data_IF_088866771121
#
_entry.id   IF_088866771121
#
_cell.length_a   1.000
_cell.length_b   1.000
_cell.length_c   1.000
_cell.angle_alpha   90.00
_cell.angle_beta   90.00
_cell.angle_gamma   90.00
#
_symmetry.space_group_name_H-M   'P 1'
#
loop_
_entity.id
_entity.type
_entity.pdbx_description
1 polymer ?
#
# COMPACT_ATOMS: atom_id res chain seq x y z
N UNK A 1 5.19 -14.16 -13.86
CA UNK A 1 6.45 -14.46 -13.43
C UNK A 1 6.21 -13.90 -11.90
N UNK A 2 5.86 -15.28 -10.86
CA UNK A 2 5.20 -14.74 -9.56
C UNK A 2 6.74 -13.92 -8.59
N UNK A 3 5.87 -12.66 -8.12
CA UNK A 3 6.87 -12.20 -6.87
C UNK A 3 6.62 -13.39 -5.76
N UNK A 4 7.63 -14.00 -5.28
CA UNK A 4 8.02 -14.29 -4.78
C UNK A 4 8.26 -13.14 -3.30
N UNK A 5 6.85 -12.75 -2.70
CA UNK A 5 6.55 -12.18 -1.13
C UNK A 5 6.38 -12.84 -0.42
N UNK A 6 8.07 -13.86 0.14
CA UNK A 6 7.49 -14.40 1.07
C UNK A 6 9.12 -14.66 1.53
N UNK A 7 9.51 -13.34 2.16
CA UNK A 7 10.63 -13.34 3.05
C UNK A 7 10.15 -13.05 4.37
N UNK A 8 9.91 -13.48 5.35
CA UNK A 8 9.23 -13.31 6.74
C UNK A 8 10.18 -11.94 7.32
N UNK A 9 9.76 -11.06 7.09
CA UNK A 9 10.34 -9.34 7.75
C UNK A 9 10.33 -9.72 9.09
N UNK A 10 11.61 -9.67 9.55
CA UNK A 10 12.42 -9.53 11.03
C UNK A 10 10.73 -8.82 11.84
N UNK A 11 10.67 -9.60 13.19
CA UNK A 11 9.61 -9.24 14.20
C UNK A 11 10.28 -7.35 14.41
N UNK A 12 9.26 -7.24 15.13
CA UNK A 12 9.03 -5.67 15.88
C UNK A 12 10.31 -5.88 16.57
N UNK A 13 11.16 -4.94 16.73
CA UNK A 13 12.38 -4.71 17.37
C UNK A 13 13.55 -6.00 17.55
N UNK A 14 13.22 -7.00 16.13
CA UNK A 14 14.30 -8.25 16.01
C UNK A 14 15.81 -7.16 15.14
N UNK A 15 16.59 -7.12 15.48
CA UNK A 15 17.96 -6.86 14.85
C UNK A 15 18.41 -7.96 14.01
N UNK A 16 18.34 -7.76 12.45
CA UNK A 16 19.23 -8.77 11.70
C UNK A 16 19.93 -8.14 10.91
N UNK A 17 21.55 -8.35 10.80
CA UNK A 17 22.52 -8.26 10.15
C UNK A 17 22.61 -8.15 8.55
N UNK A 18 22.64 -7.36 7.65
CA UNK A 18 22.07 -7.23 6.46
C UNK A 18 23.45 -6.93 5.47
N UNK A 19 23.77 -6.82 4.11
CA UNK A 19 23.77 -6.27 3.05
C UNK A 19 22.72 -5.59 2.56
N UNK A 20 23.61 -3.99 2.03
CA UNK A 20 22.93 -3.44 0.97
C UNK A 20 23.44 -3.81 -0.38
N UNK A 21 22.40 -4.14 -1.51
CA UNK A 21 22.70 -4.61 -2.76
C UNK A 21 22.34 -3.67 -3.63
N UNK A 22 21.49 -2.73 -3.52
CA UNK A 22 20.51 -1.81 -4.33
C UNK A 22 19.95 -1.05 -3.56
N UNK A 23 19.58 0.15 -4.18
CA UNK A 23 18.66 1.24 -4.00
C UNK A 23 17.85 1.36 -5.29
N UNK A 24 16.73 0.87 -5.37
CA UNK A 24 15.57 1.47 -6.52
C UNK A 24 15.12 2.14 -6.17
N UNK A 25 14.81 4.03 -7.15
CA UNK A 25 14.00 4.61 -6.85
C UNK A 25 12.28 4.42 -7.71
N UNK A 26 11.50 3.93 -7.07
CA UNK A 26 9.95 3.44 -7.41
C UNK A 26 9.12 4.88 -7.44
N UNK A 27 8.68 5.27 -8.65
CA UNK A 27 7.15 6.12 -8.71
C UNK A 27 6.44 5.87 -8.61
N UNK A 28 5.34 6.08 -7.23
CA UNK A 28 3.83 5.69 -7.83
C UNK A 28 2.93 6.72 -8.38
N UNK A 29 2.83 6.15 -9.33
CA UNK A 29 1.89 6.80 -10.69
C UNK A 29 0.39 6.53 -9.88
N UNK A 30 -0.48 7.35 -10.02
CA UNK A 30 -2.34 7.54 -9.76
C UNK A 30 -2.27 7.70 -11.19
N UNK A 31 -3.32 6.75 -12.07
CA UNK A 31 -4.32 6.59 -12.90
C UNK A 31 -5.22 7.09 -12.85
N UNK A 32 -5.86 8.23 -13.49
CA UNK A 32 -7.63 8.60 -13.53
C UNK A 32 -8.29 8.71 -14.63
N UNK A 33 -9.19 8.26 -14.72
CA UNK A 33 -10.26 7.96 -16.07
C UNK A 33 -10.12 9.64 -16.83
N UNK A 34 -10.02 9.68 -18.15
CA UNK A 34 -10.69 11.05 -18.40
C UNK A 34 -12.04 11.61 -18.51
N UNK A 35 -12.83 10.25 -18.26
CA UNK A 35 -14.31 10.94 -18.04
C UNK A 35 -14.86 9.57 -16.65
N UNK A 36 -15.81 10.30 -16.39
CA UNK A 36 -16.31 9.75 -15.27
C UNK A 36 -16.88 7.98 -15.62
N UNK A 37 -16.27 7.04 -14.74
CA UNK A 37 -17.23 6.07 -15.19
C UNK A 37 -18.28 6.08 -15.12
N UNK A 38 -19.56 5.50 -15.45
CA UNK A 38 -21.14 5.21 -15.32
C UNK A 38 -21.32 4.55 -13.43
N UNK A 39 -22.27 4.33 -13.17
CA UNK A 39 -22.29 3.70 -11.85
C UNK A 39 -22.70 2.30 -12.31
N UNK A 40 -23.52 2.41 -13.42
CA UNK A 40 -23.53 0.77 -13.97
C UNK A 40 -22.58 0.37 -14.03
N UNK A 41 -21.36 0.67 -14.46
CA UNK A 41 -20.13 0.02 -14.82
C UNK A 41 -19.38 -0.42 -13.43
N UNK A 42 -19.58 -0.10 -12.10
CA UNK A 42 -19.30 -0.15 -10.81
C UNK A 42 -19.38 -1.23 -10.45
N UNK A 43 -17.89 -1.68 -9.91
CA UNK A 43 -17.87 -3.32 -9.72
C UNK A 43 -18.23 -3.68 -8.34
N UNK A 44 -18.75 -4.98 -7.91
CA UNK A 44 -19.67 -5.78 -6.98
C UNK A 44 -19.45 -4.86 -5.96
N UNK A 45 -18.15 -4.80 -5.36
CA UNK A 45 -17.47 -4.58 -4.08
C UNK A 45 -17.95 -2.96 -3.92
N UNK A 46 -17.56 -1.69 -4.69
CA UNK A 46 -17.88 -0.54 -4.97
C UNK A 46 -19.39 -0.43 -4.61
N UNK A 47 -20.63 -1.12 -5.71
CA UNK A 47 -21.87 -1.43 -5.36
C UNK A 47 -22.63 -1.40 -3.71
N UNK A 48 -21.59 -2.54 -3.41
CA UNK A 48 -21.57 -3.21 -2.14
C UNK A 48 -21.61 -2.00 -1.00
N UNK A 49 -20.43 -1.17 -0.86
CA UNK A 49 -20.15 0.10 -0.64
C UNK A 49 -21.22 1.01 -0.26
N UNK A 50 -21.78 1.22 -1.39
CA UNK A 50 -22.98 2.66 -1.88
C UNK A 50 -24.09 1.93 -1.42
N UNK A 51 -24.35 0.66 -1.23
CA UNK A 51 -25.18 0.10 -0.82
C UNK A 51 -25.95 -0.78 0.71
N UNK A 52 -24.79 -0.66 1.60
CA UNK A 52 -24.71 -1.09 2.83
C UNK A 52 -25.48 0.28 3.58
N UNK A 53 -27.08 -0.65 4.10
CA UNK A 53 -28.06 0.14 4.96
C UNK A 53 -27.34 0.33 6.12
N UNK A 54 -26.85 1.70 6.48
CA UNK A 54 -26.53 2.24 7.80
C UNK A 54 -27.95 2.03 8.98
N UNK A 55 -28.73 1.68 8.85
CA UNK A 55 -30.09 1.75 9.51
C UNK A 55 -29.69 0.77 10.70
N UNK A 56 -29.03 -0.17 10.94
CA UNK A 56 -28.53 -1.31 12.19
C UNK A 56 -27.24 -0.70 12.76
N UNK A 57 -27.10 0.73 13.13
CA UNK A 57 -26.41 1.51 14.23
C UNK A 57 -26.96 1.50 15.41
N UNK A 58 -27.40 0.24 15.79
CA UNK A 58 -28.03 0.51 17.54
C UNK A 58 -26.29 -0.38 17.49
N UNK A 59 -25.95 0.54 19.20
CA UNK A 59 -24.95 0.33 19.78
C UNK A 59 -24.66 -0.97 20.15
N UNK A 60 -22.77 -1.18 19.72
CA UNK A 60 -22.53 -2.12 20.15
C UNK A 60 -21.90 -3.77 18.78
N UNK A 61 -22.05 -3.01 17.51
CA UNK A 61 -21.74 -3.30 16.13
C UNK A 61 -21.85 -2.74 14.81
N UNK A 62 -22.41 -1.64 14.91
CA UNK A 62 -23.14 -0.94 13.59
C UNK A 62 -21.68 -0.26 12.84
N UNK A 63 -20.51 -0.16 13.30
CA UNK A 63 -19.07 0.53 13.18
C UNK A 63 -18.36 -0.26 12.24
N UNK A 64 -17.75 -0.80 12.57
CA UNK A 64 -17.13 -1.53 11.29
C UNK A 64 -16.70 -1.81 10.34
N UNK A 65 -15.70 -0.98 10.28
CA UNK A 65 -14.99 -0.43 8.92
C UNK A 65 -15.49 0.69 8.18
N UNK A 66 -16.37 1.72 8.41
CA UNK A 66 -17.12 2.64 7.62
C UNK A 66 -15.88 3.59 7.05
N UNK A 67 -14.86 3.36 8.12
CA UNK A 67 -13.36 4.38 7.63
C UNK A 67 -13.08 3.68 6.70
N UNK A 68 -12.77 2.32 6.44
CA UNK A 68 -12.37 1.83 5.62
C UNK A 68 -12.91 1.85 3.95
N UNK A 69 -14.07 1.40 4.58
CA UNK A 69 -15.28 1.79 3.24
C UNK A 69 -14.95 3.58 2.51
N UNK A 70 -14.97 4.30 3.27
CA UNK A 70 -15.26 5.67 2.85
C UNK A 70 -13.70 5.69 2.44
N UNK A 71 -13.26 5.42 2.62
CA UNK A 71 -11.49 5.47 1.98
C UNK A 71 -11.39 5.03 0.45
N UNK A 72 -11.90 3.59 0.52
CA UNK A 72 -11.78 2.80 -0.46
C UNK A 72 -12.60 3.52 -1.79
N UNK A 73 -13.69 3.85 -1.48
CA UNK A 73 -14.98 4.97 -2.07
C UNK A 73 -14.22 6.22 -2.73
N UNK A 74 -13.74 7.33 -2.14
CA UNK A 74 -12.72 8.12 -2.14
C UNK A 74 -11.89 8.46 -3.21
N UNK A 75 -11.10 7.16 -3.21
CA UNK A 75 -9.67 6.50 -4.05
C UNK A 75 -10.55 6.30 -5.30
N UNK A 76 -11.84 5.26 -5.53
CA UNK A 76 -12.10 4.47 -6.34
C UNK A 76 -12.77 5.96 -7.25
N UNK A 77 -13.34 6.46 -6.57
CA UNK A 77 -14.24 8.09 -7.49
C UNK A 77 -13.82 8.90 -7.82
N UNK A 78 -12.45 9.45 -7.28
CA UNK A 78 -11.02 10.35 -7.62
C UNK A 78 -10.59 9.46 -9.24
N UNK A 79 -10.38 7.84 -9.00
CA UNK A 79 -9.54 7.38 -10.17
C UNK A 79 -10.75 6.64 -11.56
N UNK A 80 -11.90 6.97 -11.18
CA UNK A 80 -13.22 6.62 -11.83
C UNK A 80 -13.55 7.92 -12.78
N UNK A 81 -12.54 8.91 -12.05
CA UNK A 81 -12.71 10.22 -13.12
C UNK A 81 -14.08 11.19 -12.58
N UNK A 82 -14.17 10.92 -11.42
CA UNK A 82 -15.72 11.70 -10.85
C UNK A 82 -15.51 12.84 -10.77
N UNK A 83 -16.42 14.05 -11.02
CA UNK A 83 -15.74 15.52 -10.20
C UNK A 83 -15.88 15.21 -8.88
N UNK A 84 -15.62 16.51 -8.42
CA UNK A 84 -14.94 16.49 -7.08
C UNK A 84 -16.32 16.61 -6.39
N UNK A 85 -17.46 17.70 -6.68
CA UNK A 85 -18.51 17.92 -5.59
C UNK A 85 -19.10 16.78 -6.23
N UNK A 86 -19.55 15.83 -7.05
CA UNK A 86 -20.52 14.99 -7.23
C UNK A 86 -19.71 13.33 -6.73
N UNK A 87 -18.64 13.62 -6.59
CA UNK A 87 -17.78 12.45 -5.83
C UNK A 87 -18.33 12.68 -4.33
N UNK A 88 -18.17 13.78 -3.90
CA UNK A 88 -17.97 14.16 -2.60
C UNK A 88 -19.67 13.97 -1.84
N UNK A 89 -20.31 14.75 -2.81
CA UNK A 89 -22.22 13.89 -2.67
C UNK A 89 -22.27 12.74 -2.21
N UNK A 90 -21.65 11.85 -3.02
CA UNK A 90 -22.24 10.44 -3.13
C UNK A 90 -21.02 9.21 -2.24
N UNK A 91 -20.36 9.90 -1.74
CA UNK A 91 -19.75 9.52 -0.55
C UNK A 91 -19.87 10.21 0.68
N UNK A 92 -20.35 11.68 0.81
CA UNK A 92 -20.90 11.88 2.03
C UNK A 92 -22.14 10.67 2.51
N UNK A 93 -22.92 10.79 1.35
CA UNK A 93 -24.15 10.35 1.45
C UNK A 93 -24.29 8.53 1.68
N UNK A 94 -22.81 8.01 1.25
CA UNK A 94 -22.34 6.01 1.85
C UNK A 94 -21.31 6.29 2.96
N UNK A 95 -20.23 7.35 3.12
CA UNK A 95 -19.46 7.55 4.37
C UNK A 95 -20.21 7.21 5.66
N UNK A 96 -21.33 8.44 6.17
CA UNK A 96 -22.29 8.34 7.28
C UNK A 96 -21.78 9.27 8.53
N UNK A 97 -22.68 9.25 9.55
CA UNK A 97 -21.85 9.98 10.82
C UNK A 97 -21.37 9.30 11.57
N UNK A 98 -19.96 10.39 11.85
CA UNK A 98 -19.53 10.00 12.79
C UNK A 98 -17.56 9.74 11.58
N UNK A 99 -17.93 9.59 10.29
CA UNK A 99 -16.61 9.70 9.10
C UNK A 99 -15.80 11.05 9.19
N UNK A 100 -14.73 11.00 9.35
CA UNK A 100 -13.96 12.45 9.11
C UNK A 100 -13.85 12.86 7.75
N UNK A 101 -14.70 13.93 7.40
CA UNK A 101 -14.02 14.46 5.64
C UNK A 101 -12.94 14.54 5.14
N UNK A 102 -11.34 14.55 6.70
CA UNK A 102 -10.59 14.20 5.92
C UNK A 102 -10.01 13.21 5.07
N UNK A 103 -10.75 11.87 5.14
CA UNK A 103 -10.62 10.94 4.41
C UNK A 103 -11.04 11.10 3.01
N UNK A 104 -11.96 11.60 2.64
CA UNK A 104 -12.30 11.96 1.70
C UNK A 104 -10.93 12.81 0.55
N UNK A 105 -10.72 14.14 1.58
CA UNK A 105 -9.10 14.87 1.09
C UNK A 105 -8.07 14.21 0.84
N UNK A 106 -7.69 13.19 1.81
CA UNK A 106 -6.05 12.40 1.88
C UNK A 106 -6.44 11.20 0.89
N UNK A 107 -7.81 10.75 0.16
CA UNK A 107 -7.69 9.80 -0.56
C UNK A 107 -8.00 10.21 -2.26
N UNK A 108 -9.19 11.34 -2.03
CA UNK A 108 -9.56 11.25 -3.46
C UNK A 108 -8.44 12.38 -4.98
N UNK A 109 -8.32 11.05 -5.56
CA UNK A 109 -7.29 11.68 -6.73
C UNK A 109 -5.61 11.73 -5.71
N UNK A 110 -5.29 11.18 -4.79
CA UNK A 110 -4.33 11.10 -3.95
C UNK A 110 -3.77 10.05 -3.68
N UNK A 111 -4.53 9.21 -3.59
CA UNK A 111 -4.19 7.96 -3.35
C UNK A 111 -4.68 6.40 -4.08
N UNK A 112 -4.05 5.55 -4.46
CA UNK A 112 -4.60 4.62 -4.97
C UNK A 112 -5.39 4.08 -4.57
N UNK A 113 -6.95 3.58 -5.21
CA UNK A 113 -7.90 2.79 -4.70
C UNK A 113 -7.19 1.28 -4.53
N UNK A 114 -7.77 0.39 -3.93
CA UNK A 114 -7.04 -0.60 -3.04
C UNK A 114 -7.11 -2.15 -4.43
N UNK A 115 -6.15 -2.75 -4.92
CA UNK A 115 -6.49 -3.92 -5.57
C UNK A 115 -7.20 -4.96 -4.89
N UNK A 116 -7.70 -5.98 -5.40
CA UNK A 116 -8.18 -6.80 -5.17
C UNK A 116 -7.54 -7.49 -3.83
N UNK A 117 -6.18 -7.63 -3.71
CA UNK A 117 -5.65 -8.26 -3.18
C UNK A 117 -5.23 -7.36 -2.05
N UNK A 118 -5.93 -6.63 -2.00
CA UNK A 118 -5.29 -5.76 -0.95
C UNK A 118 -6.68 -5.67 0.16
N UNK A 119 -8.15 -5.83 -0.88
CA UNK A 119 -9.43 -6.33 0.07
C UNK A 119 -10.25 -7.02 0.19
N UNK A 120 -9.36 -8.23 -0.11
CA UNK A 120 -9.43 -9.39 0.29
C UNK A 120 -8.63 -10.05 1.78
N UNK A 121 -8.08 -8.71 2.49
CA UNK A 121 -7.45 -9.34 3.31
C UNK A 121 -7.88 -8.87 4.69
N UNK A 122 -7.70 -9.50 5.61
CA UNK A 122 -8.33 -8.95 7.12
C UNK A 122 -7.72 -7.61 7.54
N UNK A 123 -8.31 -7.11 8.49
CA UNK A 123 -7.95 -5.89 9.21
C UNK A 123 -8.26 -5.49 10.54
N UNK A 124 -6.96 -4.93 11.05
CA UNK A 124 -7.70 -4.74 12.26
C UNK A 124 -8.23 -3.48 12.17
N UNK A 125 -8.36 -2.91 11.47
CA UNK A 125 -9.56 -1.34 11.31
C UNK A 125 -8.26 -0.46 10.98
N UNK A 126 -9.01 0.97 10.14
CA UNK A 126 -8.17 2.00 9.05
C UNK A 126 -7.08 2.06 10.21
N UNK A 127 -5.43 2.46 9.42
CA UNK A 127 -5.96 2.89 8.05
C UNK A 127 -5.80 1.59 6.95
N UNK A 128 -5.87 0.62 7.55
CA UNK A 128 -5.50 -1.10 6.77
C UNK A 128 -6.60 -0.87 6.39
N UNK A 129 -6.29 -1.52 4.82
CA UNK A 129 -8.03 -0.66 3.84
C UNK A 129 -8.70 -2.95 3.69
N UNK A 130 -7.87 -3.95 4.42
CA UNK A 130 -8.89 -4.86 4.49
C UNK A 130 -10.42 -4.82 4.37
N UNK A 131 -11.36 -5.55 3.64
CA UNK A 131 -12.32 -5.66 4.20
C UNK A 131 -12.87 -6.69 3.69
N UNK A 132 -12.32 -7.83 3.79
CA UNK A 132 -12.46 -9.50 3.77
C UNK A 132 -14.01 -9.55 4.94
N UNK A 133 -13.66 -9.45 6.44
CA UNK A 133 -14.22 -9.35 7.28
C UNK A 133 -15.95 -8.34 7.48
N UNK A 134 -15.86 -7.98 6.17
CA UNK A 134 -16.91 -7.25 6.17
C UNK A 134 -18.22 -7.27 4.58
N UNK A 135 -17.72 -8.88 3.92
CA UNK A 135 -18.71 -9.24 2.79
C UNK A 135 -18.66 -8.70 1.65
N UNK A 136 -18.31 -7.61 1.86
CA UNK A 136 -18.65 -6.44 0.77
C UNK A 136 -18.37 -6.97 -0.61
N UNK A 137 -16.86 -7.59 -1.15
CA UNK A 137 -16.73 -8.16 -2.18
C UNK A 137 -17.21 -9.50 -2.63
N UNK A 138 -18.43 -9.32 -3.11
CA UNK A 138 -19.02 -10.55 -4.04
C UNK A 138 -18.76 -10.41 -5.14
N UNK A 139 -17.03 -10.87 -5.88
CA UNK A 139 -16.88 -11.42 -6.77
C UNK A 139 -18.22 -11.49 -8.17
N UNK A 140 -18.17 -10.86 -9.03
CA UNK A 140 -19.04 -11.46 -10.56
C UNK A 140 -18.17 -11.97 -11.26
N UNK A 141 -19.06 -12.45 -12.55
CA UNK A 141 -17.74 -12.75 -13.98
C UNK A 141 -16.67 -11.78 -14.38
N UNK A 142 -16.88 -10.47 -14.36
CA UNK A 142 -15.57 -9.89 -14.73
C UNK A 142 -15.03 -10.35 -13.98
N UNK A 143 -14.60 -9.97 -12.71
CA UNK A 143 -13.82 -9.75 -11.24
C UNK A 143 -12.28 -10.68 -11.92
N UNK A 144 -12.38 -11.67 -12.34
CA UNK A 144 -11.19 -12.18 -12.28
C UNK A 144 -10.51 -12.29 -13.74
N UNK A 145 -10.76 -11.06 -14.69
CA UNK A 145 -10.39 -10.68 -15.59
C UNK A 145 -9.56 -9.27 -15.00
N UNK A 146 -9.68 -8.70 -13.92
CA UNK A 146 -8.90 -7.11 -13.55
C UNK A 146 -8.08 -7.44 -12.36
N UNK A 147 -7.51 -6.91 -11.44
CA UNK A 147 -6.66 -6.62 -10.45
C UNK A 147 -7.12 -6.01 -9.47
N UNK A 148 -8.10 -5.57 -9.86
CA UNK A 148 -8.77 -3.93 -9.17
C UNK A 148 -10.17 -3.37 -9.75
N UNK A 149 -10.53 -2.86 -8.39
CA UNK A 149 -12.00 -1.94 -8.86
C UNK A 149 -11.88 -0.98 -9.73
N UNK A 150 -10.91 -0.13 -10.06
CA UNK A 150 -10.75 0.74 -11.24
C UNK A 150 -10.52 0.08 -12.33
N UNK A 151 -10.29 -1.00 -12.68
CA UNK A 151 -9.24 -1.70 -13.61
C UNK A 151 -10.73 -2.26 -14.44
N UNK A 152 -11.38 -2.75 -13.51
CA UNK A 152 -12.72 -3.30 -13.56
C UNK A 152 -13.81 -2.13 -14.52
N UNK A 153 -13.94 -1.30 -13.82
CA UNK A 153 -14.62 -0.67 -14.04
C UNK A 153 -14.76 0.65 -15.01
N UNK A 154 -13.28 1.09 -15.34
CA UNK A 154 -13.01 1.22 -16.67
C UNK A 154 -12.69 0.64 -17.68
N UNK A 155 -12.68 -0.63 -17.53
CA UNK A 155 -12.23 -1.63 -18.74
C UNK A 155 -10.90 -1.77 -18.83
N UNK A 156 -10.15 -1.51 -17.98
CA UNK A 156 -8.85 -1.71 -18.38
C UNK A 156 -7.95 -2.94 -18.65
N UNK A 157 -8.16 -3.59 -19.44
CA UNK A 157 -7.89 -4.98 -19.76
C UNK A 157 -6.29 -5.82 -20.32
N UNK A 158 -5.54 -3.99 -20.87
CA UNK A 158 -4.15 -3.94 -21.61
C UNK A 158 -3.34 -2.77 -21.29
N UNK A 159 -2.32 -2.26 -21.72
CA UNK A 159 -1.62 -1.34 -21.30
C UNK A 159 -2.20 -0.07 -22.34
N UNK A 160 -2.48 -0.35 -23.28
CA UNK A 160 -2.77 0.50 -24.21
C UNK A 160 -4.05 1.33 -23.92
N UNK A 161 -5.09 0.38 -22.78
CA UNK A 161 -6.72 1.24 -22.13
C UNK A 161 -6.23 2.63 -21.68
N UNK A 162 -4.93 2.21 -20.68
CA UNK A 162 -4.45 3.22 -19.99
C UNK A 162 -4.07 4.81 -21.15
N UNK A 163 -4.48 5.01 -21.96
CA UNK A 163 -4.38 5.76 -22.56
C UNK A 163 -6.01 6.88 -22.56
N UNK A 164 -6.90 6.38 -22.26
CA UNK A 164 -8.56 6.59 -22.18
C UNK A 164 -7.91 7.28 -20.62
N UNK A 165 -6.86 8.05 -20.03
CA UNK A 165 -6.80 8.71 -18.64
C UNK A 165 -5.50 9.21 -18.33
N UNK A 166 -5.11 10.00 -17.55
CA UNK A 166 -4.19 10.62 -17.26
C UNK A 166 -3.22 9.60 -15.95
N UNK A 167 -2.30 10.34 -15.96
CA UNK A 167 -0.98 9.78 -15.06
C UNK A 167 -0.73 11.30 -14.13
N UNK A 168 -1.24 11.03 -12.98
CA UNK A 168 -0.39 11.83 -11.97
C UNK A 168 0.74 11.26 -11.17
N UNK A 169 2.53 11.90 -10.98
CA UNK A 169 2.93 11.11 -9.56
C UNK A 169 2.25 11.56 -8.64
N UNK A 170 2.55 10.73 -7.21
CA UNK A 170 1.46 10.52 -6.45
C UNK A 170 2.57 10.82 -5.03
N UNK A 171 3.58 9.95 -5.06
CA UNK A 171 4.45 9.43 -4.20
C UNK A 171 5.68 8.58 -4.78
N UNK A 172 7.44 9.77 -4.39
CA UNK A 172 8.36 8.79 -4.95
C UNK A 172 8.99 7.70 -2.84
N UNK A 173 9.12 6.47 -3.94
CA UNK A 173 9.24 5.67 -2.45
C UNK A 173 10.59 4.95 -2.82
N UNK A 174 11.49 4.13 -2.23
CA UNK A 174 13.02 4.11 -2.60
C UNK A 174 12.22 2.68 -1.95
N UNK A 175 13.19 1.28 -2.73
CA UNK A 175 13.00 0.23 -2.70
C UNK A 175 14.64 -0.73 -2.61
N UNK A 176 15.11 -1.09 -0.80
CA UNK A 176 16.05 -1.04 -0.81
C UNK A 176 16.43 -2.83 -0.86
N UNK A 177 17.30 -2.98 -1.54
CA UNK A 177 17.46 -4.79 -1.91
C UNK A 177 18.37 -4.76 -0.74
N UNK A 178 18.39 -5.70 0.08
CA UNK A 178 19.35 -6.52 1.09
C UNK A 178 19.44 -7.89 1.38
N UNK A 179 20.55 -8.34 1.53
CA UNK A 179 20.51 -9.83 2.06
C UNK A 179 21.07 -9.56 3.61
N UNK A 180 19.51 -10.42 3.78
CA UNK A 180 19.45 -11.07 5.60
C UNK A 180 20.52 -11.80 5.50
N UNK A 181 21.11 -12.17 6.52
CA UNK A 181 22.20 -12.58 6.14
C UNK A 181 22.04 -14.02 7.47
N UNK A 182 21.11 -13.79 8.77
CA UNK A 182 20.94 -14.70 9.75
C UNK A 182 19.93 -15.71 8.93
N UNK A 183 19.05 -15.05 7.63
CA UNK A 183 18.27 -16.34 6.57
C UNK A 183 19.10 -16.48 5.56
N UNK A 184 19.97 -16.28 5.31
CA UNK A 184 20.94 -16.24 4.03
C UNK A 184 19.96 -16.06 2.80
N UNK A 185 18.83 -15.00 2.90
CA UNK A 185 18.11 -14.82 1.55
C UNK A 185 18.00 -12.98 0.88
N UNK A 186 17.47 -13.13 0.11
CA UNK A 186 17.51 -11.78 -0.60
C UNK A 186 15.70 -11.05 0.40
N UNK A 187 16.43 -9.73 0.74
CA UNK A 187 14.86 -9.28 0.78
C UNK A 187 14.53 -7.72 0.00
N UNK A 188 13.21 -7.35 0.14
CA UNK A 188 13.24 -5.74 0.01
C UNK A 188 12.31 -5.40 1.37
N UNK A 189 12.73 -3.87 1.24
CA UNK A 189 12.45 -2.84 2.17
C UNK A 189 11.95 -1.48 1.89
N UNK A 190 10.81 -1.02 1.97
CA UNK A 190 9.98 -0.13 1.48
C UNK A 190 10.79 1.40 2.14
N UNK A 191 11.35 2.55 1.35
CA UNK A 191 11.55 3.56 2.69
C UNK A 191 10.96 4.90 1.50
N UNK A 192 10.96 5.63 2.44
CA UNK A 192 10.59 7.07 2.40
C UNK A 192 11.99 7.75 2.11
N UNK A 193 12.29 8.86 1.29
CA UNK A 193 12.93 9.53 1.11
C UNK A 193 14.19 10.29 2.34
N UNK A 194 13.68 10.44 3.59
CA UNK A 194 14.27 10.37 4.71
C UNK A 194 14.90 9.23 4.87
N UNK A 195 13.99 8.32 4.71
CA UNK A 195 14.84 6.91 5.45
C UNK A 195 15.67 6.04 4.74
N UNK A 196 15.83 6.56 3.24
CA UNK A 196 17.14 6.45 2.27
C UNK A 196 18.10 7.09 2.52
N UNK A 197 17.40 8.01 2.84
CA UNK A 197 19.06 9.62 2.93
C UNK A 197 19.51 9.16 4.31
N UNK A 198 19.03 8.61 5.36
CA UNK A 198 19.43 7.40 6.64
C UNK A 198 20.41 6.50 6.27
N UNK A 199 19.95 6.00 5.38
CA UNK A 199 20.30 4.73 4.75
C UNK A 199 22.16 4.91 4.29
N UNK A 200 21.65 5.63 3.40
CA UNK A 200 23.11 6.33 2.62
C UNK A 200 23.97 6.89 3.47
N UNK A 201 23.71 7.93 4.12
CA UNK A 201 24.46 8.45 5.10
C UNK A 201 25.26 7.26 6.70
N UNK A 202 24.79 5.99 6.50
CA UNK A 202 25.10 5.14 6.94
C UNK A 202 26.12 4.27 6.00
N UNK A 203 25.76 3.88 5.35
CA UNK A 203 26.61 3.22 4.03
C UNK A 203 28.14 4.05 3.82
N UNK A 204 27.99 5.20 3.38
CA UNK A 204 28.76 6.15 3.85
C UNK A 204 30.14 6.32 4.55
N UNK A 205 29.50 5.78 5.62
CA UNK A 205 30.25 5.93 7.02
C UNK A 205 30.74 4.44 7.32
N UNK A 206 30.54 3.47 6.52
CA UNK A 206 30.61 2.12 6.61
C UNK A 206 32.24 2.06 6.69
N UNK A 207 32.59 1.45 7.61
CA UNK A 207 33.85 0.86 7.40
C UNK A 207 34.19 -0.60 7.03
N UNK A 208 35.61 -1.24 6.96
CA UNK A 208 35.66 -2.65 6.51
C UNK A 208 35.04 -3.91 7.43
N UNK A 209 35.07 -3.18 8.76
CA UNK A 209 34.54 -3.93 9.84
C UNK A 209 32.93 -3.51 10.29
N UNK A 210 32.45 -2.28 9.73
CA UNK A 210 31.26 -2.12 9.87
C UNK A 210 30.25 -3.79 9.56
N UNK A 211 29.05 -3.43 10.27
CA UNK A 211 28.03 -4.41 9.61
C UNK A 211 27.18 -3.66 9.92
N UNK A 212 25.93 -3.47 9.11
CA UNK A 212 24.65 -2.88 8.86
C UNK A 212 23.50 -3.95 9.30
N UNK A 213 22.87 -3.13 10.47
CA UNK A 213 21.95 -4.02 11.36
C UNK A 213 20.56 -3.34 10.93
N UNK A 214 19.69 -4.05 10.88
CA UNK A 214 18.48 -3.61 10.01
C UNK A 214 17.01 -3.89 10.90
N UNK A 215 16.29 -3.00 11.80
CA UNK A 215 15.37 -3.44 12.73
C UNK A 215 13.94 -2.71 12.29
N UNK A 216 13.15 -3.19 12.85
CA UNK A 216 11.60 -2.70 12.36
C UNK A 216 11.23 -2.41 13.96
N UNK A 217 11.84 -0.71 14.00
CA UNK A 217 10.88 -0.11 14.71
C UNK A 217 9.76 0.47 14.83
N UNK A 218 8.88 0.65 16.34
CA UNK A 218 7.52 1.61 16.09
C UNK A 218 8.19 2.84 16.12
N UNK A 219 7.87 3.70 15.43
CA UNK A 219 8.07 5.17 15.83
C UNK A 219 6.26 5.58 15.54
N UNK A 220 5.70 6.69 16.16
CA UNK A 220 4.43 7.41 16.53
C UNK A 220 3.19 6.15 16.17
N UNK A 221 3.67 4.95 16.69
CA UNK A 221 2.55 3.67 16.16
C UNK A 221 2.49 3.17 15.18
N UNK A 222 3.74 4.09 13.99
CA UNK A 222 3.69 3.02 13.06
C UNK A 222 5.19 1.76 12.89
N UNK A 223 5.06 0.83 12.11
CA UNK A 223 6.35 0.06 12.24
C UNK A 223 7.31 0.94 11.30
N UNK A 224 8.67 1.59 11.47
CA UNK A 224 9.14 2.18 10.34
C UNK A 224 10.61 0.98 10.28
N UNK A 225 11.15 1.09 9.08
CA UNK A 225 12.54 0.76 8.76
C UNK A 225 13.86 1.76 9.57
N UNK A 226 14.41 0.66 9.94
CA UNK A 226 15.44 1.44 10.78
C UNK A 226 16.99 0.68 10.24
N UNK A 227 18.02 1.73 9.87
CA UNK A 227 19.32 1.06 10.11
C UNK A 227 20.92 1.47 11.16
N UNK A 228 21.17 1.00 11.57
CA UNK A 228 22.77 1.01 12.39
C UNK A 228 23.98 0.34 11.60
N UNK A 229 25.01 0.89 12.11
CA UNK A 229 26.12 0.61 11.82
C UNK A 229 26.69 0.15 13.44
N UNK A 230 27.59 -1.30 13.16
CA UNK A 230 27.72 -2.41 14.56
C UNK A 230 29.00 -2.80 14.06
N UNK A 231 30.20 -2.51 15.08
CA UNK A 231 31.19 -2.92 14.79
C UNK A 231 31.46 -4.05 15.06
N UNK A 232 32.00 -5.09 13.97
CA UNK A 232 32.02 -6.15 13.77
C UNK A 232 33.13 -7.01 15.10
N UNK A 233 32.79 -7.54 16.45
CA UNK A 233 33.63 -7.83 17.57
C UNK A 233 33.47 -9.55 16.79
N UNK A 234 35.26 -9.49 16.07
CA UNK A 234 35.60 -11.01 15.76
C UNK A 234 36.03 -11.05 14.39
N UNK A 235 36.93 -12.54 14.22
CA UNK A 235 37.36 -12.57 12.68
C UNK A 235 36.03 -12.93 11.96
N UNK A 236 35.78 -12.12 10.81
CA UNK A 236 34.85 -12.27 9.88
C UNK A 236 34.88 -13.75 9.19
N UNK A 237 34.13 -14.49 9.17
CA UNK A 237 33.40 -15.30 7.99
C UNK A 237 33.43 -14.13 6.92
N UNK A 238 34.38 -14.46 5.66
CA UNK A 238 34.35 -13.40 4.45
C UNK A 238 33.39 -14.99 3.88
N UNK A 239 32.07 -13.72 3.29
CA UNK A 239 31.71 -14.21 2.29
C UNK A 239 31.86 -13.96 1.24
N UNK A 240 32.53 -15.06 0.07
CA UNK A 240 32.77 -14.70 -0.99
C UNK A 240 32.65 -14.40 -2.78
N UNK A 241 31.25 -13.40 -1.86
CA UNK A 241 30.87 -12.00 -2.80
C UNK A 241 31.81 -10.51 -2.54
N UNK A 242 32.88 -10.86 -1.73
CA UNK A 242 33.87 -9.19 -2.01
C UNK A 242 34.77 -9.74 -3.15
N UNK A 243 34.83 -10.83 -3.62
CA UNK A 243 35.83 -10.67 -4.72
C UNK A 243 35.28 -10.83 -6.48
N UNK A 244 34.33 -10.27 -6.20
CA UNK A 244 33.81 -10.12 -7.92
C UNK A 244 33.69 -8.51 -8.11
#
# INVERSE_FOLDING_TARGET
MTSRRDGSMPKEGEEIPVSLLAIERREEMLWTAAKAVPEECFPPCIKNIIKTPRSKATSEGGEKGRHRMAAILAAFLGQAGWDEDEARKLWSDTAGYGVKERIFDEWFQEMNCPKCETLQRESRGYPELGVADLEICQPDERCSDFEGPVEQAAGLRREEDRSQGRQKHIKTRYMARIFDWSAGREGEIDLSEAEKNELEGLISKQTSDGVLIYTRARVRGRLRPRFSLMEAKGPRRRVLSEFL
#
